data_IF_992166943625
#
_entry.id   IF_992166943625
#
_cell.length_a   1.000
_cell.length_b   1.000
_cell.length_c   1.000
_cell.angle_alpha   90.00
_cell.angle_beta   90.00
_cell.angle_gamma   90.00
#
_symmetry.space_group_name_H-M   'P 1'
#
loop_
_entity.id
_entity.type
_entity.pdbx_description
1 polymer ?
#
# COMPACT_ATOMS: atom_id res chain seq x y z
N UNK A 1 10.70 6.93 -28.39
CA UNK A 1 9.89 6.47 -27.26
C UNK A 1 10.67 5.49 -26.05
N UNK A 2 10.83 5.85 -25.04
CA UNK A 2 11.28 4.61 -24.44
C UNK A 2 10.86 3.85 -24.10
N UNK A 3 11.94 2.66 -23.90
CA UNK A 3 10.93 1.19 -23.88
C UNK A 3 11.00 1.19 -22.35
N UNK A 4 9.29 0.18 -22.21
CA UNK A 4 9.48 0.03 -20.65
C UNK A 4 10.87 -1.10 -20.62
N UNK A 5 11.72 -0.65 -19.26
CA UNK A 5 12.40 -1.17 -18.67
C UNK A 5 11.96 -2.75 -18.03
N UNK A 6 13.14 -3.16 -17.57
CA UNK A 6 12.32 -4.43 -16.80
C UNK A 6 12.14 -3.87 -15.60
N UNK A 7 12.74 -2.96 -14.93
CA UNK A 7 12.19 -2.32 -13.27
C UNK A 7 10.98 -1.41 -13.41
N UNK A 8 10.85 -0.94 -14.65
CA UNK A 8 9.06 -0.07 -14.87
C UNK A 8 8.06 -0.73 -15.18
N UNK A 9 8.05 -2.22 -15.38
CA UNK A 9 6.96 -3.05 -15.38
C UNK A 9 5.84 -2.55 -13.91
N UNK A 10 4.56 -2.88 -14.50
CA UNK A 10 3.69 -2.72 -13.17
C UNK A 10 3.58 -4.24 -12.16
N UNK A 11 3.73 -5.06 -12.59
CA UNK A 11 3.87 -6.46 -11.81
C UNK A 11 5.42 -6.48 -11.15
N UNK A 12 6.38 -5.41 -11.14
CA UNK A 12 7.88 -5.54 -10.46
C UNK A 12 7.54 -4.10 -9.33
N UNK A 13 6.62 -2.90 -10.12
CA UNK A 13 6.36 -2.04 -8.76
C UNK A 13 5.61 -2.93 -8.14
N UNK A 14 4.16 -3.70 -8.22
CA UNK A 14 3.47 -4.24 -7.40
C UNK A 14 4.58 -5.18 -5.94
N UNK A 15 5.38 -6.17 -6.74
CA UNK A 15 6.27 -7.00 -6.24
C UNK A 15 7.39 -6.08 -5.03
N UNK A 16 7.74 -4.92 -5.59
CA UNK A 16 8.31 -3.70 -4.83
C UNK A 16 7.39 -3.56 -3.37
N UNK A 17 6.31 -2.72 -3.59
CA UNK A 17 5.13 -2.57 -2.74
C UNK A 17 5.10 -3.61 -1.87
N UNK A 18 4.80 -4.63 -2.32
CA UNK A 18 4.73 -5.55 -1.74
C UNK A 18 5.52 -6.55 -0.64
N UNK A 19 6.87 -6.00 -1.12
CA UNK A 19 8.31 -6.95 -0.31
C UNK A 19 8.10 -5.48 1.04
N UNK A 20 8.53 -4.06 0.61
CA UNK A 20 8.51 -3.43 1.09
C UNK A 20 7.47 -3.29 2.52
N UNK A 21 5.96 -3.88 2.34
CA UNK A 21 5.06 -3.82 3.01
C UNK A 21 5.02 -4.94 3.93
N UNK A 22 5.46 -6.09 3.17
CA UNK A 22 5.91 -7.29 4.07
C UNK A 22 6.74 -7.07 5.27
N UNK A 23 7.96 -6.64 4.41
CA UNK A 23 9.81 -6.86 5.42
C UNK A 23 9.18 -5.40 6.42
N UNK A 24 7.97 -4.32 6.41
CA UNK A 24 7.82 -3.92 7.07
C UNK A 24 6.86 -4.27 8.80
N UNK A 25 5.98 -5.37 8.38
CA UNK A 25 5.59 -5.94 9.21
C UNK A 25 4.10 -5.48 9.84
N UNK A 26 3.52 -4.32 8.55
CA UNK A 26 2.23 -4.14 8.88
C UNK A 26 1.32 -5.42 9.07
N UNK A 27 1.06 -6.25 8.77
CA UNK A 27 0.22 -7.19 8.48
C UNK A 27 0.35 -8.59 7.96
N UNK A 28 0.20 -9.25 8.38
CA UNK A 28 0.13 -11.12 7.70
C UNK A 28 -0.94 -11.01 6.60
N UNK A 29 -1.84 -10.61 6.62
CA UNK A 29 -2.64 -10.21 5.19
C UNK A 29 -2.41 -9.13 4.69
N UNK A 30 -1.90 -9.06 3.40
CA UNK A 30 -1.20 -8.21 2.39
C UNK A 30 -1.51 -9.09 0.92
N UNK A 31 -2.67 -7.96 0.29
CA UNK A 31 -2.95 -8.54 -1.16
C UNK A 31 -2.83 -7.66 -2.17
N UNK A 32 -2.65 -7.85 -3.34
CA UNK A 32 -2.54 -6.80 -4.57
C UNK A 32 -3.63 -6.79 -5.12
N UNK A 33 -4.25 -5.61 -5.84
CA UNK A 33 -4.64 -5.25 -6.65
C UNK A 33 -6.32 -5.27 -6.20
N UNK A 34 -6.37 -6.50 -5.35
CA UNK A 34 -7.96 -6.70 -5.18
C UNK A 34 -7.99 -7.25 -3.64
N UNK A 35 -9.00 -7.30 -2.77
CA UNK A 35 -9.15 -8.22 -1.50
C UNK A 35 -10.03 -9.14 -1.88
N UNK A 36 -9.82 -9.78 -1.00
CA UNK A 36 -10.80 -11.78 -1.46
C UNK A 36 -11.91 -10.97 -1.00
N UNK A 37 -12.90 -11.83 -2.05
CA UNK A 37 -14.12 -11.38 -1.83
C UNK A 37 -14.53 -12.04 -0.35
N UNK A 38 -14.22 -13.40 0.57
CA UNK A 38 -14.30 -13.30 1.77
C UNK A 38 -13.33 -13.16 2.83
N UNK A 39 -13.81 -12.56 3.62
CA UNK A 39 -12.86 -12.11 4.41
C UNK A 39 -13.01 -12.50 5.94
N UNK A 40 -11.47 -13.20 5.99
CA UNK A 40 -11.81 -14.19 7.21
C UNK A 40 -12.02 -13.71 8.51
N UNK A 41 -12.74 -14.25 9.75
CA UNK A 41 -13.11 -13.80 11.07
C UNK A 41 -11.35 -13.64 11.75
N UNK A 42 -10.56 -14.23 11.94
CA UNK A 42 -9.22 -14.51 12.43
C UNK A 42 -8.37 -13.25 11.73
N UNK A 43 -8.84 -12.15 10.78
CA UNK A 43 -8.26 -11.60 9.99
C UNK A 43 -8.63 -10.17 10.91
N UNK A 44 -7.61 -9.23 11.99
CA UNK A 44 -8.04 -8.41 12.57
C UNK A 44 -7.11 -7.22 11.78
N UNK A 45 -6.50 -6.90 11.18
CA UNK A 45 -6.11 -6.17 9.82
C UNK A 45 -5.86 -6.62 8.95
N UNK A 46 -6.05 -5.74 7.65
CA UNK A 46 -4.91 -5.95 6.33
C UNK A 46 -4.28 -5.19 5.40
N UNK A 47 -3.72 -5.12 4.66
CA UNK A 47 -3.36 -4.39 3.33
C UNK A 47 -3.50 -4.72 1.86
N UNK A 48 -3.91 -3.75 1.28
CA UNK A 48 -4.41 -3.96 0.13
C UNK A 48 -3.67 -3.20 -0.55
N UNK A 49 -2.35 -3.19 -1.82
CA UNK A 49 -2.06 -2.58 -2.55
C UNK A 49 -2.21 -2.52 -4.19
N UNK A 50 -2.84 -0.99 -4.44
CA UNK A 50 -3.23 -0.56 -5.47
C UNK A 50 -2.48 0.07 -6.36
N UNK A 51 -1.69 -0.43 -7.76
CA UNK A 51 -0.33 -0.28 -8.27
C UNK A 51 -1.32 0.83 -9.31
N UNK A 52 -1.50 1.92 -9.86
CA UNK A 52 -1.78 2.39 -11.03
C UNK A 52 -0.65 2.80 -12.49
N UNK A 53 -1.68 3.36 -13.25
CA UNK A 53 -0.25 3.47 -14.45
C UNK A 53 0.75 4.32 -14.14
N UNK A 54 1.85 3.69 -14.87
CA UNK A 54 2.91 4.53 -14.83
C UNK A 54 3.07 4.94 -16.09
N UNK A 55 3.71 6.64 -15.58
CA UNK A 55 3.99 7.65 -16.94
C UNK A 55 5.25 7.16 -17.22
N UNK A 56 5.45 7.74 -18.02
CA UNK A 56 7.30 7.59 -18.19
C UNK A 56 7.70 8.77 -18.94
N UNK A 57 8.74 9.23 -17.95
CA UNK A 57 9.30 10.48 -18.29
C UNK A 57 10.81 10.63 -18.45
N UNK A 58 11.57 11.60 -19.14
CA UNK A 58 12.65 11.69 -19.36
C UNK A 58 13.74 10.43 -18.81
N UNK A 59 13.91 10.97 -17.63
CA UNK A 59 15.01 9.89 -16.83
C UNK A 59 14.23 8.88 -15.96
N UNK A 60 12.99 8.82 -15.57
CA UNK A 60 12.18 7.28 -14.68
C UNK A 60 11.00 7.10 -15.30
N UNK A 61 10.64 6.46 -14.32
CA UNK A 61 8.90 5.82 -14.90
C UNK A 61 8.47 6.37 -13.32
N UNK A 62 7.03 6.74 -13.73
CA UNK A 62 6.54 7.37 -12.30
C UNK A 62 5.21 6.22 -11.86
N UNK A 63 4.84 5.77 -10.73
CA UNK A 63 3.48 5.20 -10.56
C UNK A 63 3.22 5.50 -9.50
N UNK A 64 1.69 6.15 -9.49
CA UNK A 64 0.56 6.30 -8.07
C UNK A 64 0.70 4.73 -7.46
N UNK A 65 0.60 5.11 -6.55
CA UNK A 65 0.57 3.93 -5.39
C UNK A 65 -0.44 3.99 -4.40
N UNK A 66 -1.75 3.28 -4.27
CA UNK A 66 -2.74 3.00 -3.05
C UNK A 66 -2.18 2.08 -2.09
N UNK A 67 -2.20 2.17 -1.12
CA UNK A 67 -1.58 1.19 0.31
C UNK A 67 -2.95 1.84 1.08
N UNK A 68 -3.86 0.83 1.01
CA UNK A 68 -5.02 1.00 2.31
C UNK A 68 -4.91 -0.31 3.10
N UNK A 69 -4.90 0.63 4.43
CA UNK A 69 -4.79 0.04 5.60
C UNK A 69 -6.16 -0.33 6.32
N UNK A 70 -6.72 -1.82 6.36
CA UNK A 70 -7.79 -1.96 6.84
C UNK A 70 -7.91 -2.45 8.41
N UNK A 71 -8.72 -2.32 9.01
CA UNK A 71 -8.96 -2.87 10.25
C UNK A 71 -10.39 -3.02 10.58
N UNK A 72 -10.77 -4.45 11.13
CA UNK A 72 -12.38 -4.64 11.72
C UNK A 72 -12.28 -3.31 12.80
N UNK A 73 -13.67 -2.90 12.97
CA UNK A 73 -14.03 -2.02 14.07
C UNK A 73 -13.48 -2.95 15.30
N UNK A 74 -13.82 -1.32 16.07
CA UNK A 74 -13.30 -2.43 17.68
C UNK A 74 -14.59 -2.65 18.41
N UNK A 75 -14.76 -3.29 19.11
CA UNK A 75 -15.54 -3.46 20.12
C UNK A 75 -17.27 -3.89 19.18
N UNK A 76 -18.08 -3.29 19.28
CA UNK A 76 -18.92 -3.79 18.76
C UNK A 76 -19.10 -3.52 16.68
N UNK A 77 -18.14 -3.29 16.41
CA UNK A 77 -17.39 -3.77 15.07
C UNK A 77 -17.87 -1.65 14.46
N UNK A 78 -18.63 -0.77 15.11
CA UNK A 78 -18.69 0.46 14.45
C UNK A 78 -17.76 1.41 14.55
N UNK A 79 -16.84 1.55 16.06
CA UNK A 79 -15.88 2.36 16.33
C UNK A 79 -14.75 2.20 15.51
N UNK A 80 -14.17 2.66 14.95
CA UNK A 80 -12.75 2.74 14.18
C UNK A 80 -11.42 1.95 15.26
N UNK A 81 -11.32 1.24 14.63
CA UNK A 81 -9.33 0.94 16.15
C UNK A 81 -8.60 1.39 15.24
N UNK A 82 -8.30 2.61 16.00
CA UNK A 82 -7.28 3.79 15.71
C UNK A 82 -5.90 3.64 15.96
N UNK A 83 -5.76 3.29 17.05
CA UNK A 83 -4.29 2.55 17.50
C UNK A 83 -3.68 1.53 16.66
N UNK A 84 -4.41 0.71 16.14
CA UNK A 84 -4.03 -0.41 14.70
C UNK A 84 -3.82 0.27 13.98
N UNK A 85 -4.39 0.91 13.14
CA UNK A 85 -4.44 1.86 11.94
C UNK A 85 -2.97 2.54 11.79
N UNK A 86 -2.96 3.38 12.96
CA UNK A 86 -1.81 4.61 13.42
C UNK A 86 -0.64 3.60 13.33
N UNK A 87 -0.67 2.17 13.99
CA UNK A 87 0.77 1.33 13.98
C UNK A 87 1.38 0.92 12.65
N UNK A 88 0.22 0.70 12.02
CA UNK A 88 0.42 -0.05 10.78
C UNK A 88 0.86 1.86 9.68
N UNK A 89 0.52 2.83 10.07
CA UNK A 89 0.64 3.77 8.64
C UNK A 89 2.20 4.62 9.22
N UNK A 90 2.69 4.21 10.55
CA UNK A 90 3.69 4.77 11.04
C UNK A 90 4.94 3.61 10.65
N UNK A 91 4.21 1.96 10.79
CA UNK A 91 5.75 1.22 10.27
C UNK A 91 5.66 1.43 8.48
N UNK A 92 4.56 1.96 7.65
CA UNK A 92 4.88 2.15 6.71
C UNK A 92 5.88 3.50 6.12
N UNK A 93 5.40 4.79 6.97
CA UNK A 93 6.23 5.20 7.06
C UNK A 93 7.88 5.46 7.56
N UNK A 94 8.14 4.52 8.24
CA UNK A 94 9.65 3.93 8.53
C UNK A 94 10.06 3.26 7.31
N UNK A 95 9.43 2.39 6.59
CA UNK A 95 10.05 1.86 5.69
C UNK A 95 10.22 2.49 4.47
N UNK A 96 9.66 3.52 4.23
CA UNK A 96 9.45 4.67 3.15
C UNK A 96 10.69 5.08 3.32
N UNK A 97 11.37 6.30 4.62
CA UNK A 97 12.36 6.75 4.88
C UNK A 97 13.17 5.75 5.30
N UNK A 98 13.30 4.89 5.33
CA UNK A 98 14.32 3.61 5.13
C UNK A 98 14.81 2.80 4.17
N UNK A 99 14.21 3.62 2.95
CA UNK A 99 14.07 2.21 1.79
C UNK A 99 15.39 2.78 0.92
N UNK A 100 16.43 2.19 0.47
CA UNK A 100 17.39 2.51 -0.08
C UNK A 100 17.45 1.83 -1.50
N UNK A 101 16.43 1.34 -1.98
CA UNK A 101 16.69 0.43 -3.05
C UNK A 101 17.37 1.57 -4.07
N UNK A 102 18.08 1.17 -5.30
CA UNK A 102 18.73 1.52 -6.22
C UNK A 102 17.73 1.74 -7.45
N UNK A 103 16.76 1.18 -7.21
CA UNK A 103 15.66 1.44 -8.57
C UNK A 103 14.63 2.28 -8.23
N UNK A 104 13.88 1.45 -6.91
CA UNK A 104 12.52 2.16 -6.62
C UNK A 104 12.47 2.98 -5.56
N UNK A 105 12.50 4.35 -5.57
CA UNK A 105 11.99 5.29 -4.78
C UNK A 105 10.43 6.17 -4.24
N UNK A 106 10.32 5.32 -3.31
CA UNK A 106 8.85 5.53 -2.76
C UNK A 106 8.90 6.90 -2.03
N UNK A 107 7.81 7.69 -2.24
CA UNK A 107 7.32 9.12 -1.44
C UNK A 107 6.28 9.11 -1.16
N UNK A 108 5.70 9.51 0.13
CA UNK A 108 3.96 9.87 0.15
C UNK A 108 3.68 11.25 0.04
N UNK A 109 2.83 11.24 -0.76
CA UNK A 109 2.16 12.43 -1.34
C UNK A 109 1.03 12.65 -0.03
N UNK A 110 0.05 11.76 0.54
CA UNK A 110 -0.96 12.28 1.11
C UNK A 110 -1.74 10.90 1.62
N UNK A 111 -2.48 10.99 2.97
CA UNK A 111 -3.33 9.88 3.57
C UNK A 111 -4.83 10.49 3.84
N UNK A 112 -5.74 9.60 3.83
CA UNK A 112 -6.86 9.89 4.42
C UNK A 112 -7.30 8.64 4.86
N UNK A 113 -8.87 8.72 5.29
CA UNK A 113 -9.63 7.96 5.99
C UNK A 113 -11.22 7.51 5.34
N UNK A 114 -11.14 6.28 5.28
CA UNK A 114 -12.86 6.10 4.93
C UNK A 114 -13.61 5.01 5.89
N UNK A 115 -14.96 4.18 5.08
CA UNK A 115 -15.10 3.58 5.92
C UNK A 115 -16.10 2.91 4.62
N UNK A 116 -15.75 1.18 4.69
CA UNK A 116 -16.13 0.35 3.41
C UNK A 116 -17.47 -0.57 4.64
N UNK A 117 -18.47 0.09 4.04
CA UNK A 117 -20.01 -0.35 4.55
C UNK A 117 -20.46 -2.00 4.01
N UNK A 118 -19.75 -2.40 2.93
CA UNK A 118 -20.40 -3.07 2.70
C UNK A 118 -19.70 -4.47 2.90
N UNK A 119 -17.81 -3.89 3.69
CA UNK A 119 -18.12 -4.88 4.39
C UNK A 119 -17.23 -4.55 5.89
N UNK A 120 -17.93 -3.86 6.14
CA UNK A 120 -17.98 -3.59 7.39
C UNK A 120 -15.90 -3.09 8.11
N UNK A 121 -15.50 -2.72 7.40
CA UNK A 121 -13.93 -2.06 7.06
C UNK A 121 -14.03 -0.80 7.18
N UNK A 122 -12.92 -0.29 8.37
CA UNK A 122 -12.48 1.06 8.54
C UNK A 122 -10.75 0.70 7.91
N UNK A 123 -10.44 1.81 6.82
CA UNK A 123 -9.50 2.23 6.28
C UNK A 123 -8.78 3.24 6.17
N UNK A 124 -7.70 3.29 6.42
CA UNK A 124 -6.88 4.62 5.64
C UNK A 124 -6.15 4.03 4.48
N UNK A 125 -6.14 4.99 3.59
CA UNK A 125 -5.34 5.19 2.41
C UNK A 125 -3.72 6.02 2.36
N UNK A 126 -3.16 5.84 2.14
CA UNK A 126 -1.66 6.23 2.07
C UNK A 126 -1.22 6.43 0.42
N UNK A 127 -1.36 7.19 -0.24
CA UNK A 127 -0.95 7.49 -1.34
C UNK A 127 0.67 7.87 -2.06
N UNK A 128 0.96 6.85 -2.57
CA UNK A 128 2.85 6.87 -2.81
C UNK A 128 2.88 7.12 -4.32
N UNK A 129 3.97 7.83 -4.20
CA UNK A 129 4.78 7.94 -5.82
C UNK A 129 5.73 7.44 -5.44
N UNK A 130 5.96 6.06 -6.98
CA UNK A 130 6.57 5.20 -6.62
C UNK A 130 7.87 5.95 -7.77
N UNK A 131 8.85 6.27 -7.84
CA UNK A 131 9.74 7.08 -9.29
C UNK A 131 10.58 5.41 -9.80
N UNK A 132 10.54 4.88 -10.95
CA UNK A 132 11.68 3.60 -11.10
C UNK A 132 12.90 4.19 -12.22
N UNK A 133 13.79 3.65 -11.16
CA UNK A 133 14.99 4.39 -12.38
C UNK A 133 15.64 2.97 -12.99
N UNK A 134 16.60 2.63 -13.73
CA UNK A 134 17.37 2.05 -14.41
C UNK A 134 18.09 1.74 -13.55
#
# INVERSE_FOLDING_TARGET
>A
MAEMTKYGRVSRVENFVYRLVKGAGLSSNVFVSTLPVTIKSEWSNMVLIDVGKGDNLNAYRRFSVNVYLYTKGKGDLQTKNVNVIDAMEEKLLQAIQDCSDNHYHPNINWSDSDYDSTRNLHFNVVNLTVKVHD
#
